data_IF_376627231196
#
_entry.id   IF_376627231196
#
_cell.length_a   1.000
_cell.length_b   1.000
_cell.length_c   1.000
_cell.angle_alpha   90.00
_cell.angle_beta   90.00
_cell.angle_gamma   90.00
#
_symmetry.space_group_name_H-M   'P 1'
#
loop_
_entity.id
_entity.type
_entity.pdbx_description
1 polymer ?
#
# COMPACT_ATOMS: atom_id res chain seq x y z
N UNK A 1 -13.41 10.11 -3.27
CA UNK A 1 -14.81 9.90 -4.09
C UNK A 1 -14.85 8.52 -4.11
N UNK A 2 -13.89 7.56 -4.65
CA UNK A 2 -13.86 6.56 -5.10
C UNK A 2 -14.57 5.23 -3.61
N UNK A 3 -13.81 5.46 -3.19
CA UNK A 3 -14.21 4.87 -1.51
C UNK A 3 -15.31 5.16 -0.92
N UNK A 4 -15.48 6.61 -1.18
CA UNK A 4 -16.94 6.95 -0.50
C UNK A 4 -18.32 6.27 -1.09
N UNK A 5 -17.75 6.33 -3.24
CA UNK A 5 -18.98 5.54 -3.21
C UNK A 5 -19.99 4.47 -3.48
N UNK A 6 -18.17 3.42 -2.92
CA UNK A 6 -18.28 2.37 -2.36
C UNK A 6 -18.60 1.84 -0.87
N UNK A 7 -18.76 3.32 0.13
CA UNK A 7 -19.18 2.87 1.31
C UNK A 7 -20.38 1.98 2.02
N UNK A 8 -21.25 2.13 0.90
CA UNK A 8 -22.53 1.65 1.17
C UNK A 8 -22.98 0.45 0.03
N UNK A 9 -21.95 -0.21 -0.40
CA UNK A 9 -22.60 -1.16 -1.45
C UNK A 9 -23.26 -2.49 -1.07
N UNK A 10 -24.04 -2.80 -1.16
CA UNK A 10 -25.36 -3.56 -0.37
C UNK A 10 -24.93 -5.06 -0.92
N UNK A 11 -23.53 -5.52 -1.55
CA UNK A 11 -22.93 -6.61 -2.16
C UNK A 11 -21.61 -6.91 -1.92
N UNK A 12 -21.43 -8.26 -0.83
CA UNK A 12 -20.39 -8.51 -0.40
C UNK A 12 -19.61 -9.00 -1.34
N UNK A 13 -18.22 -8.42 -1.56
CA UNK A 13 -17.22 -8.89 -2.73
C UNK A 13 -16.32 -9.45 -2.23
N UNK A 14 -15.71 -10.65 -2.56
CA UNK A 14 -14.84 -11.15 -2.69
C UNK A 14 -13.70 -11.30 -2.41
N UNK A 15 -12.66 -11.35 -2.48
CA UNK A 15 -11.02 -10.85 -2.08
C UNK A 15 -10.30 -11.81 -3.58
N UNK A 16 -10.52 -10.87 -4.76
CA UNK A 16 -9.98 -10.93 -6.27
C UNK A 16 -8.40 -12.11 -5.78
N UNK A 17 -7.96 -11.32 -5.48
CA UNK A 17 -6.49 -11.92 -5.09
C UNK A 17 -6.53 -11.66 -3.46
N UNK A 18 -6.29 -13.22 -2.91
CA UNK A 18 -6.07 -13.84 -1.66
C UNK A 18 -4.96 -12.89 -0.72
N UNK A 19 -4.61 -12.83 -0.01
CA UNK A 19 -4.14 -11.89 1.27
C UNK A 19 -3.21 -10.99 0.09
N UNK A 20 -3.72 -10.64 -0.72
CA UNK A 20 -3.08 -9.33 -1.63
C UNK A 20 -2.11 -8.05 -0.69
N UNK A 21 -2.54 -7.53 -0.08
CA UNK A 21 -2.02 -6.60 1.10
C UNK A 21 -2.41 -6.99 2.43
N UNK A 22 -2.12 -8.12 2.55
CA UNK A 22 -1.55 -8.74 4.23
C UNK A 22 -0.16 -8.91 4.21
N UNK A 23 0.19 -8.17 5.13
CA UNK A 23 1.38 -7.71 5.48
C UNK A 23 2.05 -9.21 6.62
N UNK A 24 1.05 -9.37 7.30
CA UNK A 24 1.92 -10.76 7.79
C UNK A 24 1.88 -12.03 6.86
N UNK A 25 1.84 -12.21 5.82
CA UNK A 25 1.43 -13.02 4.62
C UNK A 25 2.86 -12.48 3.68
N UNK A 26 3.14 -11.32 3.28
CA UNK A 26 3.89 -10.63 3.03
C UNK A 26 5.29 -11.37 3.19
N UNK A 27 5.24 -11.07 4.77
CA UNK A 27 6.44 -11.37 5.85
C UNK A 27 7.05 -12.44 5.82
N UNK A 28 6.06 -13.65 5.99
CA UNK A 28 5.62 -15.39 5.67
C UNK A 28 6.65 -15.26 4.89
N UNK A 29 6.11 -14.77 3.52
CA UNK A 29 7.04 -14.91 1.93
C UNK A 29 8.09 -15.02 1.82
N UNK A 30 8.58 -13.42 2.93
CA UNK A 30 10.40 -13.41 3.00
C UNK A 30 10.84 -13.81 3.51
N UNK A 31 10.13 -14.44 4.39
CA UNK A 31 10.73 -15.41 5.69
C UNK A 31 11.25 -16.86 5.02
N UNK A 32 10.32 -17.46 4.59
CA UNK A 32 10.53 -18.68 3.33
C UNK A 32 11.59 -18.53 2.27
N UNK A 33 11.10 -17.51 1.55
CA UNK A 33 12.29 -17.19 0.66
C UNK A 33 14.24 -17.11 0.83
N UNK A 34 14.07 -16.12 2.28
CA UNK A 34 15.17 -16.47 3.10
C UNK A 34 15.68 -17.86 3.47
N UNK A 35 14.83 -19.08 4.49
CA UNK A 35 15.15 -19.94 4.29
C UNK A 35 15.71 -20.76 3.42
N UNK A 36 15.19 -20.99 2.26
CA UNK A 36 15.32 -21.56 0.87
C UNK A 36 16.45 -20.69 0.52
N UNK A 37 16.60 -19.62 0.19
CA UNK A 37 17.37 -18.79 -0.70
C UNK A 37 18.17 -19.36 -2.13
N UNK A 38 17.12 -19.74 -3.15
CA UNK A 38 17.18 -20.58 -4.17
C UNK A 38 18.33 -20.01 -4.93
N UNK A 39 18.21 -18.45 -5.10
CA UNK A 39 19.25 -18.15 -5.95
C UNK A 39 20.43 -18.30 -5.58
N UNK A 40 20.58 -17.90 -4.25
CA UNK A 40 22.06 -18.18 -3.71
C UNK A 40 22.34 -16.59 -3.28
N UNK A 41 21.43 -15.57 -3.37
CA UNK A 41 21.54 -14.22 -3.38
C UNK A 41 21.71 -13.63 -1.89
N UNK A 42 21.20 -14.18 -1.01
CA UNK A 42 20.80 -13.35 0.40
C UNK A 42 22.15 -13.00 0.94
N UNK A 43 23.25 -13.39 1.19
CA UNK A 43 24.45 -12.89 1.68
C UNK A 43 24.30 -11.45 0.96
N UNK A 44 24.42 -11.21 -0.01
CA UNK A 44 24.29 -10.03 -0.53
C UNK A 44 23.30 -8.48 0.25
N UNK A 45 21.82 -9.67 0.20
CA UNK A 45 20.60 -8.46 1.33
C UNK A 45 20.50 -9.11 2.36
N UNK A 46 21.71 -9.87 2.91
CA UNK A 46 21.07 -9.88 4.50
C UNK A 46 20.77 -8.90 5.36
N UNK A 47 21.42 -7.74 5.17
CA UNK A 47 21.14 -5.83 5.47
C UNK A 47 19.93 -5.58 5.78
N UNK A 48 19.60 -5.79 4.20
CA UNK A 48 17.87 -5.24 3.87
C UNK A 48 16.98 -6.16 4.76
N UNK A 49 17.22 -7.45 4.99
CA UNK A 49 16.19 -8.45 5.52
C UNK A 49 16.36 -8.21 6.59
N UNK A 50 17.70 -8.07 7.54
CA UNK A 50 17.74 -7.80 9.18
C UNK A 50 16.85 -6.18 9.23
N UNK A 51 16.65 -4.62 8.49
CA UNK A 51 16.25 -3.66 8.12
C UNK A 51 14.95 -4.02 8.64
N UNK A 52 14.24 -5.00 7.33
CA UNK A 52 12.70 -5.21 7.18
C UNK A 52 11.80 -5.87 8.37
N UNK A 53 12.78 -6.90 9.37
CA UNK A 53 12.18 -7.87 10.12
C UNK A 53 12.44 -6.59 11.71
N UNK A 54 13.31 -5.79 11.54
CA UNK A 54 13.16 -5.05 12.93
C UNK A 54 12.37 -4.17 12.88
N UNK A 55 11.07 -4.07 11.72
CA UNK A 55 9.87 -2.98 11.66
C UNK A 55 8.97 -3.85 11.34
N UNK A 56 9.11 -5.27 11.65
CA UNK A 56 8.34 -6.47 11.10
C UNK A 56 6.76 -6.02 11.79
N UNK A 57 7.17 -5.96 13.33
CA UNK A 57 6.05 -5.89 13.70
C UNK A 57 5.05 -4.58 14.10
N UNK A 58 5.60 -3.64 13.81
CA UNK A 58 4.92 -2.23 13.52
C UNK A 58 4.42 -2.08 12.34
N UNK A 59 4.48 -2.76 10.93
CA UNK A 59 4.34 -2.83 9.91
C UNK A 59 2.82 -4.05 9.92
N UNK A 60 2.84 -4.37 10.66
CA UNK A 60 1.77 -5.32 10.97
C UNK A 60 0.75 -5.16 11.59
N UNK A 61 0.46 -3.67 11.90
CA UNK A 61 -0.37 -3.01 12.90
C UNK A 61 -1.64 -3.36 12.34
N UNK A 62 -1.93 -3.06 10.80
CA UNK A 62 -3.44 -3.22 10.58
C UNK A 62 -4.18 -4.73 10.45
N UNK A 63 -3.38 -5.49 10.31
CA UNK A 63 -3.62 -6.93 10.97
C UNK A 63 -4.10 -6.90 11.83
N UNK A 64 -2.88 -6.40 12.87
CA UNK A 64 -3.30 -6.34 14.45
C UNK A 64 -5.15 -5.68 14.93
N UNK A 65 -4.93 -4.59 14.67
CA UNK A 65 -6.23 -4.16 14.72
C UNK A 65 -6.82 -4.34 14.40
N UNK A 66 -7.01 -4.87 12.85
CA UNK A 66 -8.26 -6.15 12.65
C UNK A 66 -8.57 -7.15 13.34
N UNK A 67 -7.89 -7.85 13.91
CA UNK A 67 -7.75 -8.81 14.54
C UNK A 67 -8.60 -8.81 16.30
N UNK A 68 -8.56 -7.41 16.37
CA UNK A 68 -8.66 -6.65 17.75
C UNK A 68 -10.21 -6.02 17.64
N UNK A 69 -10.85 -6.10 16.42
CA UNK A 69 -12.09 -5.48 15.94
C UNK A 69 -11.98 -4.19 15.80
N UNK A 70 -10.73 -3.68 16.20
CA UNK A 70 -10.59 -2.37 15.76
C UNK A 70 -10.86 -1.54 14.44
N UNK A 71 -10.38 -2.53 13.67
CA UNK A 71 -10.38 -1.94 12.41
C UNK A 71 -11.23 -2.73 10.96
N UNK A 72 -11.69 -2.15 10.33
CA UNK A 72 -12.87 -2.91 9.88
C UNK A 72 -12.17 -3.21 8.14
N UNK A 73 -12.67 -4.13 7.21
CA UNK A 73 -11.76 -3.98 5.66
C UNK A 73 -12.91 -3.10 5.13
N UNK A 74 -12.55 -2.35 4.18
CA UNK A 74 -13.52 -1.37 3.36
C UNK A 74 -13.98 -1.94 2.22
N UNK A 75 -14.49 -1.45 0.91
CA UNK A 75 -14.36 -1.34 -0.30
C UNK A 75 -12.72 -0.84 -0.41
N UNK A 76 -11.91 -1.58 -1.17
CA UNK A 76 -10.32 -0.48 -1.47
C UNK A 76 -10.93 -1.07 -3.58
N UNK A 77 -9.95 -0.11 -4.17
CA UNK A 77 -9.15 -0.25 -5.67
C UNK A 77 -8.28 -1.03 -5.46
N UNK A 78 -7.28 -0.76 -3.91
CA UNK A 78 -6.10 -1.55 -4.16
C UNK A 78 -5.05 -1.92 -5.10
N UNK A 79 -5.06 -0.77 -6.05
CA UNK A 79 -3.92 -0.83 -7.02
C UNK A 79 -4.22 0.77 -7.32
N UNK A 80 -3.68 1.86 -6.59
CA UNK A 80 -4.04 3.04 -6.60
C UNK A 80 -2.83 4.00 -7.02
N UNK A 81 -2.06 3.15 -7.81
CA UNK A 81 -1.12 3.82 -8.28
C UNK A 81 -1.34 5.21 -9.61
N UNK A 82 -0.47 6.40 -9.41
CA UNK A 82 -0.88 7.21 -10.33
C UNK A 82 -1.24 7.33 -11.93
N UNK A 83 -0.66 5.87 -12.69
CA UNK A 83 -1.43 5.46 -13.74
C UNK A 83 -2.36 4.84 -14.38
N UNK A 84 -3.51 4.71 -12.59
CA UNK A 84 -4.66 4.06 -12.68
C UNK A 84 -5.58 5.70 -12.82
N UNK A 85 -5.15 6.83 -12.90
CA UNK A 85 -5.93 7.59 -13.47
C UNK A 85 -5.96 8.23 -14.29
N UNK A 86 -7.09 8.55 -15.14
CA UNK A 86 -7.00 9.36 -16.50
C UNK A 86 -7.33 10.61 -16.21
N UNK A 87 -6.73 11.88 -16.50
CA UNK A 87 -6.52 13.14 -16.63
C UNK A 87 -7.31 13.55 -17.66
N UNK A 88 -8.02 14.70 -17.94
CA UNK A 88 -7.93 15.36 -19.08
C UNK A 88 -6.85 16.25 -19.45
N UNK A 89 -6.82 16.82 -20.35
CA UNK A 89 -5.61 18.10 -20.83
C UNK A 89 -5.02 19.25 -19.90
N UNK A 90 -6.64 19.74 -19.24
CA UNK A 90 -6.52 20.52 -17.91
C UNK A 90 -6.16 19.89 -16.57
N UNK A 91 -5.82 18.71 -16.50
CA UNK A 91 -5.19 17.70 -15.68
C UNK A 91 -6.83 17.61 -14.28
N UNK A 92 -8.02 17.64 -14.94
CA UNK A 92 -8.65 17.07 -14.36
C UNK A 92 -8.96 15.88 -14.17
N UNK A 93 -9.68 15.26 -13.11
CA UNK A 93 -9.79 13.37 -13.09
C UNK A 93 -10.87 12.99 -14.12
N UNK A 94 -10.80 12.40 -14.90
CA UNK A 94 -11.83 11.80 -15.53
C UNK A 94 -12.47 11.03 -15.33
N UNK A 95 -11.81 9.23 -14.61
CA UNK A 95 -11.86 8.41 -13.67
C UNK A 95 -10.61 7.52 -13.65
N UNK A 96 -11.02 6.48 -12.93
CA UNK A 96 -10.09 5.37 -12.38
C UNK A 96 -10.15 4.51 -13.25
N UNK A 97 -9.42 3.72 -13.65
CA UNK A 97 -9.22 2.27 -14.49
C UNK A 97 -8.65 1.14 -13.24
N UNK A 98 -8.88 0.43 -13.64
CA UNK A 98 -7.96 -0.92 -13.39
C UNK A 98 -9.03 -1.64 -12.26
N UNK A 99 -9.87 -1.83 -12.62
CA UNK A 99 -10.58 -2.33 -11.34
C UNK A 99 -10.66 -3.93 -10.52
N UNK A 100 -10.06 -5.09 -11.25
CA UNK A 100 -9.50 -5.78 -11.32
C UNK A 100 -9.40 -6.88 -9.95
N UNK A 101 -8.46 -5.19 -9.30
CA UNK A 101 -8.11 -5.57 -7.85
C UNK A 101 -8.97 -4.91 -6.70
N UNK A 102 -10.38 -4.20 -7.20
CA UNK A 102 -11.85 -4.24 -6.10
C UNK A 102 -11.76 -5.29 -5.22
N UNK A 103 -11.86 -5.06 -4.01
CA UNK A 103 -11.95 -6.13 -3.31
C UNK A 103 -11.94 -5.33 -1.60
N UNK A 104 -12.91 -6.25 -0.92
CA UNK A 104 -12.56 -5.81 0.61
C UNK A 104 -11.16 -5.62 1.38
N UNK A 105 -10.54 -4.22 1.76
CA UNK A 105 -8.88 -4.10 2.26
C UNK A 105 -9.16 -3.32 3.30
N UNK A 106 -7.79 -2.99 4.28
CA UNK A 106 -7.85 -1.66 4.71
C UNK A 106 -7.63 -0.15 4.21
N UNK A 107 -8.27 0.80 4.28
CA UNK A 107 -8.84 2.07 3.50
C UNK A 107 -6.59 2.16 3.48
N UNK A 108 -5.68 1.60 3.95
CA UNK A 108 -4.80 1.91 3.80
C UNK A 108 -3.78 1.55 2.55
N UNK A 109 -4.25 0.50 1.87
CA UNK A 109 -4.10 -0.16 1.11
C UNK A 109 -4.15 1.02 -0.37
N UNK A 110 -5.57 1.68 -0.11
CA UNK A 110 -5.65 3.15 -1.67
C UNK A 110 -4.76 4.23 -0.82
N UNK A 111 -4.67 4.62 0.26
CA UNK A 111 -4.37 6.27 0.66
C UNK A 111 -2.54 5.60 0.42
N UNK A 112 -2.03 4.31 0.72
CA UNK A 112 -0.67 4.03 0.98
C UNK A 112 0.18 4.10 -0.13
N UNK A 113 -0.54 3.31 -1.57
CA UNK A 113 -0.21 2.87 -3.14
C UNK A 113 -0.18 4.24 -3.42
N UNK A 114 -1.43 4.90 -3.69
CA UNK A 114 -1.35 6.23 -4.38
C UNK A 114 -0.16 7.24 -3.51
N UNK A 115 0.37 7.08 -2.30
CA UNK A 115 1.07 7.94 -2.17
C UNK A 115 2.75 7.47 -2.73
N UNK A 116 2.64 5.92 -2.22
CA UNK A 116 3.90 4.75 -3.27
C UNK A 116 4.30 5.82 -4.61
N UNK A 117 3.82 5.81 -5.19
CA UNK A 117 3.77 6.26 -6.73
C UNK A 117 3.67 7.86 -7.09
N UNK A 118 2.82 8.59 -6.34
CA UNK A 118 2.67 9.90 -6.68
C UNK A 118 3.45 10.52 -5.52
N UNK A 119 3.75 10.20 -4.50
CA UNK A 119 5.07 11.27 -3.64
C UNK A 119 6.76 10.88 -3.76
N UNK A 120 6.96 9.57 -4.87
CA UNK A 120 7.92 9.44 -4.95
C UNK A 120 8.79 10.28 -6.48
N UNK A 121 10.12 10.48 -6.21
CA UNK A 121 10.60 11.85 -7.02
C UNK A 121 10.90 11.16 -8.23
N UNK A 122 11.51 9.48 -8.09
CA UNK A 122 12.34 8.74 -9.14
C UNK A 122 10.74 7.93 -9.83
N UNK A 123 11.27 7.16 -10.67
CA UNK A 123 10.30 5.88 -11.52
C UNK A 123 10.57 4.79 -10.23
N UNK A 124 9.60 4.24 -10.43
CA UNK A 124 8.89 3.05 -10.26
C UNK A 124 10.13 2.03 -10.24
N UNK A 125 11.38 1.37 -11.36
CA UNK A 125 12.21 1.02 -11.51
C UNK A 125 13.51 2.13 -11.39
N UNK A 126 13.58 3.19 -11.35
CA UNK A 126 14.79 4.08 -11.29
C UNK A 126 15.76 3.59 -10.16
N UNK A 127 17.20 2.93 -11.63
CA UNK A 127 18.38 2.69 -11.43
C UNK A 127 19.41 3.57 -10.48
N UNK A 128 19.33 5.07 -10.61
CA UNK A 128 19.67 6.22 -9.67
C UNK A 128 19.09 6.27 -8.37
N UNK A 129 19.41 5.66 -7.45
CA UNK A 129 18.45 6.03 -6.19
C UNK A 129 18.93 7.27 -5.42
N UNK A 130 19.56 8.51 -6.18
CA UNK A 130 19.47 9.72 -5.68
C UNK A 130 18.44 10.30 -6.36
N UNK A 131 17.50 9.78 -7.25
CA UNK A 131 15.76 10.17 -7.70
C UNK A 131 15.47 9.53 -6.47
N UNK A 132 15.16 8.47 -6.56
CA UNK A 132 14.37 8.36 -5.12
C UNK A 132 14.48 9.27 -4.20
N UNK A 133 13.23 9.85 -4.00
CA UNK A 133 13.12 10.82 -2.83
C UNK A 133 11.27 11.13 -2.76
N UNK A 134 10.93 11.15 -1.27
CA UNK A 134 9.38 11.33 -1.03
C UNK A 134 9.02 12.81 -0.85
N UNK A 135 8.45 13.26 -2.05
CA UNK A 135 7.56 14.93 -2.03
C UNK A 135 7.16 14.80 -0.93
N UNK A 136 7.12 15.80 0.11
CA UNK A 136 6.63 16.58 1.20
C UNK A 136 5.46 16.81 0.84
N UNK A 137 5.60 17.73 -0.07
CA UNK A 137 4.28 18.48 -1.07
C UNK A 137 3.35 17.99 -1.70
N UNK A 138 3.80 17.05 -2.36
CA UNK A 138 2.45 15.88 -2.43
C UNK A 138 1.74 15.22 -1.70
N UNK A 139 2.45 14.98 -0.79
CA UNK A 139 1.89 14.14 0.54
C UNK A 139 0.53 14.94 1.09
N UNK A 140 1.18 16.53 1.39
CA UNK A 140 0.20 17.11 2.10
C UNK A 140 -0.83 17.63 0.91
N UNK A 141 -0.76 17.33 -0.07
CA UNK A 141 -1.82 17.91 -0.80
C UNK A 141 -2.68 16.89 -1.15
N UNK A 142 -2.12 15.70 -1.15
CA UNK A 142 -3.22 14.41 -1.30
C UNK A 142 -3.98 14.16 0.24
N UNK A 143 -2.96 14.20 1.29
CA UNK A 143 -3.74 14.29 2.52
C UNK A 143 -4.75 15.34 2.51
N UNK A 144 -4.78 16.24 2.55
CA UNK A 144 -5.36 17.12 2.27
C UNK A 144 -6.86 16.73 1.92
N UNK A 145 -6.60 16.81 0.48
CA UNK A 145 -7.84 16.14 -0.91
C UNK A 145 -8.31 15.45 -0.85
N UNK A 146 -7.57 13.94 0.09
CA UNK A 146 -8.07 12.81 0.37
C UNK A 146 -9.20 13.29 1.47
N UNK A 147 -8.79 14.01 2.78
CA UNK A 147 -9.79 13.64 4.32
C UNK A 147 -10.32 14.73 3.88
N UNK A 148 -10.92 15.52 3.12
CA UNK A 148 -11.25 16.53 2.53
C UNK A 148 -13.29 15.59 1.92
N UNK A 149 -12.53 14.48 1.64
CA UNK A 149 -14.04 13.61 0.69
C UNK A 149 -13.81 12.77 1.65
N UNK A 150 -13.14 11.79 2.43
CA UNK A 150 -12.68 10.61 2.94
C UNK A 150 -13.26 10.36 4.49
N UNK A 151 -13.27 11.84 5.31
CA UNK A 151 -13.82 12.16 6.58
C UNK A 151 -15.06 11.55 6.78
N UNK A 152 -16.11 11.53 5.82
CA UNK A 152 -17.47 11.50 5.95
C UNK A 152 -17.79 10.32 6.36
N UNK A 153 -17.00 9.06 5.73
CA UNK A 153 -16.98 7.85 6.37
C UNK A 153 -15.96 7.31 7.08
N UNK A 154 -14.66 7.92 7.07
CA UNK A 154 -13.47 7.24 8.01
C UNK A 154 -14.01 7.25 9.47
N UNK A 155 -13.52 6.30 10.16
CA UNK A 155 -13.22 6.31 11.59
C UNK A 155 -12.46 7.65 12.28
N UNK A 156 -12.08 7.65 13.44
CA UNK A 156 -11.11 8.37 14.25
C UNK A 156 -9.56 7.87 14.09
N UNK A 157 -9.83 6.32 13.80
CA UNK A 157 -8.38 5.46 13.95
C UNK A 157 -8.12 5.25 12.39
N UNK A 158 -8.77 5.22 11.73
CA UNK A 158 -8.47 5.34 10.14
C UNK A 158 -7.22 6.61 9.97
N UNK A 159 -8.14 7.68 10.51
CA UNK A 159 -7.38 8.78 10.25
C UNK A 159 -6.00 9.08 11.05
N UNK A 160 -5.96 8.60 11.85
CA UNK A 160 -4.88 8.62 12.67
C UNK A 160 -3.59 7.79 12.09
N UNK A 161 -3.98 6.77 11.57
CA UNK A 161 -3.14 5.80 11.04
C UNK A 161 -3.15 5.71 9.32
N UNK A 162 -3.30 7.24 9.02
CA UNK A 162 -2.77 7.64 7.45
C UNK A 162 -2.00 7.63 7.31
N UNK A 163 -0.54 8.05 8.18
CA UNK A 163 0.85 8.19 8.00
C UNK A 163 1.23 6.96 8.16
N UNK A 164 0.93 6.09 9.03
CA UNK A 164 1.74 4.73 8.86
C UNK A 164 1.10 3.72 7.59
N UNK A 165 0.18 4.18 6.93
CA UNK A 165 -0.04 4.02 5.86
C UNK A 165 0.57 4.08 4.45
N UNK A 166 1.20 5.74 4.53
CA UNK A 166 2.56 5.62 3.32
C UNK A 166 3.69 5.09 3.69
N UNK A 167 3.83 4.83 4.99
CA UNK A 167 5.58 3.93 5.36
C UNK A 167 4.92 2.77 4.72
N UNK A 168 3.88 2.01 5.27
CA UNK A 168 3.70 0.54 4.92
C UNK A 168 3.98 -0.21 3.46
N UNK A 169 3.40 1.16 2.15
CA UNK A 169 3.19 0.42 1.06
C UNK A 169 4.53 0.07 0.63
N UNK A 170 5.72 1.26 0.78
CA UNK A 170 7.16 1.29 0.13
C UNK A 170 7.95 -0.01 0.75
N UNK A 171 7.36 -0.46 2.84
CA UNK A 171 7.84 -1.42 2.94
C UNK A 171 7.73 -2.43 2.71
N UNK A 172 6.09 -2.85 2.36
CA UNK A 172 5.46 -4.14 1.23
C UNK A 172 5.75 -4.47 0.63
N UNK A 173 5.99 -3.28 -0.71
CA UNK A 173 6.45 -3.49 -2.04
C UNK A 173 8.16 -3.98 -2.04
N UNK A 174 8.84 -3.81 -0.85
CA UNK A 174 10.01 -3.63 -0.38
C UNK A 174 10.40 -5.20 -0.42
N UNK A 175 9.12 -5.90 1.00
CA UNK A 175 9.63 -7.39 1.49
C UNK A 175 9.13 -8.10 0.07
N UNK A 176 7.95 -8.10 -0.50
CA UNK A 176 7.50 -8.74 -2.28
C UNK A 176 8.91 -9.16 -3.27
N UNK A 177 9.57 -7.56 -3.69
CA UNK A 177 10.40 -7.35 -4.70
C UNK A 177 11.53 -8.68 -4.01
N UNK A 178 12.12 -8.25 -2.74
CA UNK A 178 13.34 -8.77 -1.64
C UNK A 178 12.87 -10.71 -2.06
N UNK A 179 11.96 -11.05 -1.60
CA UNK A 179 11.47 -12.15 -1.60
C UNK A 179 11.62 -12.77 -2.69
N UNK A 180 11.21 -12.34 -3.95
CA UNK A 180 11.48 -12.94 -5.49
C UNK A 180 12.88 -12.41 -5.62
N UNK A 181 13.92 -11.66 -5.15
CA UNK A 181 15.15 -11.19 -5.56
C UNK A 181 15.68 -12.94 -5.10
N UNK A 182 15.47 -13.29 -4.10
CA UNK A 182 16.02 -13.95 -3.29
C UNK A 182 16.23 -15.74 -3.94
N UNK A 183 14.82 -15.31 -4.31
CA UNK A 183 14.45 -16.87 -4.96
C UNK A 183 14.72 -16.84 -6.72
#
# INVERSE_FOLDING_TARGET
NFQAMLADVPTELGETIKDFHNMEFRLQQLREAVAENKAGRLAEVQWLVDELEARAEEMCKGERLHREGKLAKRICHCDTKVDNILFDADGNVLCVIDLDTVMPNFIFSDFGDFLRSAANTGREDDKDLDNVNFNMDIFKAFAEGYLKSAKVFLTPLEIENLPYAAALFPYMQTVRFLADYIN
#
